data_IF_473988465515
#
_entry.id   IF_473988465515
#
_cell.length_a   1.000
_cell.length_b   1.000
_cell.length_c   1.000
_cell.angle_alpha   90.00
_cell.angle_beta   90.00
_cell.angle_gamma   90.00
#
_symmetry.space_group_name_H-M   'P 1'
#
loop_
_entity.id
_entity.type
_entity.pdbx_description
1 polymer ?
#
# COMPACT_ATOMS: atom_id res chain seq x y z
N UNK A 1 -3.45 7.28 26.11
CA UNK A 1 -4.22 7.34 24.65
C UNK A 1 -5.27 7.35 25.08
N UNK A 2 -6.59 8.34 24.70
CA UNK A 2 -7.94 8.18 24.93
C UNK A 2 -8.84 7.23 23.72
N UNK A 3 -9.78 6.76 24.29
CA UNK A 3 -9.85 5.67 23.65
C UNK A 3 -11.02 5.65 22.38
N UNK A 4 -11.10 7.18 22.29
CA UNK A 4 -12.28 7.58 21.07
C UNK A 4 -11.43 8.48 19.99
N UNK A 5 -10.72 8.88 19.85
CA UNK A 5 -10.29 9.80 19.14
C UNK A 5 -10.32 9.74 17.46
N UNK A 6 -10.06 8.17 17.47
CA UNK A 6 -10.03 7.99 15.70
C UNK A 6 -11.71 7.81 15.17
N UNK A 7 -12.82 7.72 15.96
CA UNK A 7 -14.63 7.97 15.54
C UNK A 7 -14.66 9.02 15.55
N UNK A 8 -14.14 10.29 15.57
CA UNK A 8 -14.22 11.62 15.97
C UNK A 8 -13.98 12.25 14.48
N UNK A 9 -13.27 11.35 14.27
CA UNK A 9 -12.18 12.37 12.20
C UNK A 9 -12.89 12.14 11.25
N UNK A 10 -13.31 12.81 10.47
CA UNK A 10 -13.61 13.24 9.48
C UNK A 10 -12.96 12.37 7.96
N UNK A 11 -13.28 11.11 8.07
CA UNK A 11 -12.51 10.20 7.02
C UNK A 11 -12.90 10.76 5.91
N UNK A 12 -11.88 10.93 5.05
CA UNK A 12 -11.83 10.84 3.79
C UNK A 12 -11.75 9.31 2.85
N UNK A 13 -12.28 8.86 1.93
CA UNK A 13 -12.58 7.76 1.69
C UNK A 13 -12.08 7.31 0.25
N UNK A 14 -10.94 6.78 0.13
CA UNK A 14 -10.83 6.48 -1.41
C UNK A 14 -11.42 5.03 -1.97
N UNK A 15 -11.92 5.45 -2.49
CA UNK A 15 -12.55 3.88 -3.50
C UNK A 15 -11.47 3.16 -4.11
N UNK A 16 -11.50 1.80 -4.48
CA UNK A 16 -10.15 1.08 -5.16
C UNK A 16 -10.18 1.27 -6.81
N UNK A 17 -9.26 1.81 -7.35
CA UNK A 17 -8.77 1.24 -8.19
C UNK A 17 -8.22 0.76 -9.10
N UNK A 18 -7.90 -0.31 -9.32
CA UNK A 18 -6.53 -1.26 -10.14
C UNK A 18 -5.85 -0.76 -10.53
N UNK A 19 -4.56 -0.54 -9.79
CA UNK A 19 -3.35 0.16 -9.92
C UNK A 19 -2.28 -1.44 -9.87
N UNK A 20 -1.37 -0.78 -11.08
CA UNK A 20 0.17 -2.07 -11.11
C UNK A 20 0.65 -1.97 -9.75
N UNK A 21 2.10 -2.88 -9.54
CA UNK A 21 2.81 -2.73 -8.02
C UNK A 21 3.04 -1.27 -7.79
N UNK A 22 4.41 -0.80 -8.61
CA UNK A 22 4.86 0.24 -8.44
C UNK A 22 4.06 1.63 -8.30
N UNK A 23 2.82 1.86 -8.98
CA UNK A 23 2.09 3.09 -8.92
C UNK A 23 1.30 2.92 -7.49
N UNK A 24 0.89 1.97 -7.18
CA UNK A 24 -0.04 1.43 -6.20
C UNK A 24 0.63 1.89 -4.59
N UNK A 25 2.31 1.40 -4.83
CA UNK A 25 3.29 1.58 -4.02
C UNK A 25 3.62 2.97 -3.51
N UNK A 26 4.00 4.22 -4.61
CA UNK A 26 4.24 5.06 -5.10
C UNK A 26 3.12 6.20 -4.70
N UNK A 27 1.69 5.78 -4.86
CA UNK A 27 0.32 6.54 -4.55
C UNK A 27 0.48 6.22 -2.90
N UNK A 28 0.98 5.44 -2.00
CA UNK A 28 0.91 4.88 -0.56
C UNK A 28 1.86 5.81 0.19
N UNK A 29 3.15 6.00 -0.72
CA UNK A 29 4.02 7.24 -0.13
C UNK A 29 3.45 8.92 -0.19
N UNK A 30 3.31 8.72 -1.21
CA UNK A 30 2.43 10.50 -1.68
C UNK A 30 1.25 11.05 -0.53
N UNK A 31 0.63 10.12 -0.51
CA UNK A 31 -1.02 10.00 0.17
C UNK A 31 -0.35 10.14 1.91
N UNK A 32 0.41 9.25 2.34
CA UNK A 32 0.88 8.94 3.83
C UNK A 32 1.66 10.64 4.31
N UNK A 33 2.99 11.29 3.23
CA UNK A 33 3.20 12.45 2.73
C UNK A 33 2.53 13.26 3.17
N UNK A 34 1.38 13.66 2.75
CA UNK A 34 0.20 14.49 2.31
C UNK A 34 -0.41 14.48 3.96
N UNK A 35 -0.68 13.41 4.52
CA UNK A 35 -1.50 13.54 5.56
C UNK A 35 -0.49 13.84 6.94
N UNK A 36 0.70 13.14 7.08
CA UNK A 36 1.87 13.47 7.76
C UNK A 36 1.87 15.27 7.67
N UNK A 37 2.23 16.11 6.89
CA UNK A 37 2.38 17.47 6.59
C UNK A 37 1.22 17.83 6.64
N UNK A 38 0.03 17.47 6.78
CA UNK A 38 -1.38 18.39 6.87
C UNK A 38 -2.10 18.39 5.73
N UNK A 39 -1.68 18.58 4.76
CA UNK A 39 -2.40 18.87 3.49
C UNK A 39 -3.56 18.72 3.13
N UNK A 40 -3.18 16.79 3.65
CA UNK A 40 -4.76 16.21 3.48
C UNK A 40 -5.34 15.57 4.84
N UNK A 41 -6.50 15.34 5.38
CA UNK A 41 -7.18 14.76 6.20
C UNK A 41 -6.53 12.88 6.41
N UNK A 42 -7.07 13.34 7.39
CA UNK A 42 -7.17 11.36 8.00
C UNK A 42 -7.69 10.48 6.84
N UNK A 43 -6.92 9.46 5.98
CA UNK A 43 -7.65 8.82 4.91
C UNK A 43 -7.50 7.35 5.12
N UNK A 44 -9.02 6.69 4.91
CA UNK A 44 -8.74 5.27 4.51
C UNK A 44 -8.94 5.03 2.74
N UNK A 45 -8.18 4.02 2.50
CA UNK A 45 -8.07 3.91 0.81
C UNK A 45 -8.36 2.09 1.09
N UNK A 46 -9.29 2.27 0.22
CA UNK A 46 -9.17 0.31 -0.41
C UNK A 46 -8.31 0.45 -1.84
N UNK A 47 -7.72 -0.71 -1.81
CA UNK A 47 -6.67 -0.72 -3.40
C UNK A 47 -7.57 -2.23 -4.42
N UNK A 48 -6.97 -2.49 -5.18
CA UNK A 48 -6.76 -3.60 -5.65
C UNK A 48 -5.65 -4.14 -6.73
N UNK A 49 -5.15 -4.89 -7.07
CA UNK A 49 -3.88 -5.47 -7.57
C UNK A 49 -4.23 -5.12 -9.25
N UNK A 50 -3.65 -4.50 -9.95
CA UNK A 50 -3.99 -4.87 -11.69
C UNK A 50 -3.18 -5.97 -12.12
N UNK A 51 -2.41 -6.60 -11.17
CA UNK A 51 -1.37 -7.78 -12.25
C UNK A 51 -1.23 -8.39 -10.62
N UNK A 52 -0.44 -9.38 -11.24
CA UNK A 52 -0.18 -10.64 -9.71
C UNK A 52 1.50 -9.89 -9.05
N UNK A 53 0.65 -9.55 -7.68
CA UNK A 53 2.03 -9.07 -6.66
C UNK A 53 2.31 -9.79 -5.57
N UNK A 54 3.90 -9.85 -5.37
CA UNK A 54 4.38 -9.62 -4.31
C UNK A 54 4.61 -8.88 -3.56
N UNK A 55 4.13 -8.48 -2.12
CA UNK A 55 5.07 -7.36 -1.58
C UNK A 55 5.20 -7.69 -0.10
N UNK A 56 6.69 -7.27 -0.18
CA UNK A 56 7.57 -7.58 1.03
C UNK A 56 7.39 -6.68 2.25
N UNK A 57 7.46 -7.03 3.53
CA UNK A 57 7.63 -6.29 4.73
C UNK A 57 8.76 -5.47 4.60
N UNK A 58 8.91 -4.52 5.00
CA UNK A 58 10.70 -3.82 5.40
C UNK A 58 11.79 -4.43 6.16
N UNK A 59 11.37 -5.26 7.41
CA UNK A 59 12.43 -6.24 7.92
C UNK A 59 12.10 -7.31 7.19
N UNK A 60 11.96 -7.85 6.14
CA UNK A 60 11.62 -9.03 5.41
C UNK A 60 12.77 -9.52 3.91
N UNK A 61 13.82 -10.40 4.04
CA UNK A 61 14.49 -10.76 3.15
C UNK A 61 14.55 -11.19 2.01
N UNK A 62 14.33 -10.59 0.33
CA UNK A 62 13.68 -10.96 -0.33
C UNK A 62 13.97 -12.15 -1.04
N UNK A 63 15.84 -12.84 -0.53
CA UNK A 63 15.99 -13.90 -1.38
C UNK A 63 15.75 -15.32 -0.23
N UNK A 64 14.96 -14.79 0.73
CA UNK A 64 14.61 -15.70 1.68
C UNK A 64 13.12 -15.99 1.61
N UNK A 65 12.36 -15.36 1.04
CA UNK A 65 10.80 -15.24 1.11
C UNK A 65 10.51 -15.74 0.01
N UNK A 66 11.09 -14.86 -1.05
CA UNK A 66 10.72 -15.33 -2.91
C UNK A 66 11.48 -16.02 -3.24
N UNK A 67 10.72 -17.51 -4.09
CA UNK A 67 11.59 -17.72 -5.15
C UNK A 67 11.28 -17.19 -6.37
N UNK A 68 12.50 -16.34 -6.94
CA UNK A 68 12.44 -15.64 -7.98
C UNK A 68 12.06 -15.71 -9.29
N UNK A 69 12.69 -16.97 -9.62
CA UNK A 69 12.69 -18.00 -10.79
C UNK A 69 10.96 -18.30 -10.78
N UNK A 70 10.68 -18.58 -9.93
CA UNK A 70 9.36 -19.06 -9.89
C UNK A 70 8.67 -17.93 -9.98
N UNK A 71 8.40 -16.71 -9.24
CA UNK A 71 7.83 -15.59 -9.45
C UNK A 71 7.68 -14.90 -10.76
N UNK A 72 9.00 -15.12 -11.56
CA UNK A 72 9.28 -14.32 -13.24
C UNK A 72 8.38 -15.37 -13.51
N UNK A 73 8.40 -16.61 -13.75
CA UNK A 73 7.87 -17.43 -14.37
C UNK A 73 6.17 -17.54 -14.25
N UNK A 74 6.01 -16.95 -13.10
CA UNK A 74 4.24 -17.06 -13.11
C UNK A 74 4.06 -15.70 -12.66
N UNK A 75 4.72 -14.71 -13.54
CA UNK A 75 4.33 -13.45 -14.03
C UNK A 75 3.91 -12.47 -12.49
N UNK A 76 4.54 -12.70 -11.40
CA UNK A 76 4.73 -11.92 -10.36
C UNK A 76 5.46 -10.89 -10.48
N UNK A 77 5.17 -9.30 -10.47
CA UNK A 77 5.60 -8.44 -9.87
C UNK A 77 6.29 -8.16 -8.13
N UNK A 78 7.31 -8.04 -7.99
CA UNK A 78 7.94 -7.77 -6.80
C UNK A 78 8.29 -6.91 -6.38
N UNK A 79 7.19 -5.88 -5.36
CA UNK A 79 7.11 -4.22 -4.96
C UNK A 79 8.00 -4.73 -3.70
#
# INVERSE_FOLDING_TARGET
MRPDRLGELAWEVIMPEPLRVHPQLALEEVLLERVVSGIRGPTLRFWEWAERALVLGSHQVLGNEVDLEAARKEKFKVG
#
